data_IF_564978918647
#
_entry.id   IF_564978918647
#
_cell.length_a   1.000
_cell.length_b   1.000
_cell.length_c   1.000
_cell.angle_alpha   90.00
_cell.angle_beta   90.00
_cell.angle_gamma   90.00
#
_symmetry.space_group_name_H-M   'P 1'
#
loop_
_entity.id
_entity.type
_entity.pdbx_description
1 polymer ?
#
# COMPACT_ATOMS: atom_id res chain seq x y z
N UNK A 1 -0.62 -0.38 7.92
CA UNK A 1 0.38 0.17 9.34
C UNK A 1 1.43 -1.06 9.63
N UNK A 2 2.28 -0.91 10.51
CA UNK A 2 2.82 -2.71 10.74
C UNK A 2 3.83 -1.99 12.10
N UNK A 3 3.87 -3.33 13.01
CA UNK A 3 4.72 -2.93 14.45
C UNK A 3 6.08 -3.45 13.75
N UNK A 4 6.97 -2.50 14.37
CA UNK A 4 8.71 -2.47 14.15
C UNK A 4 9.03 -3.88 14.18
N UNK A 5 8.96 -4.95 15.18
CA UNK A 5 9.23 -5.61 15.69
C UNK A 5 8.73 -6.48 14.81
N UNK A 6 8.15 -6.87 13.95
CA UNK A 6 7.84 -7.76 13.06
C UNK A 6 7.84 -7.24 11.04
N UNK A 7 8.11 -5.60 11.11
CA UNK A 7 8.04 -5.41 10.04
C UNK A 7 8.67 -5.89 8.95
N UNK A 8 10.24 -6.28 9.16
CA UNK A 8 11.14 -6.83 7.87
C UNK A 8 10.27 -8.19 7.64
N UNK A 9 9.36 -8.92 8.37
CA UNK A 9 9.25 -10.10 7.83
C UNK A 9 7.62 -9.85 7.34
N UNK A 10 6.80 -9.14 7.74
CA UNK A 10 5.88 -8.73 7.10
C UNK A 10 6.15 -8.04 5.41
N UNK A 11 7.03 -7.04 5.85
CA UNK A 11 7.64 -6.29 4.24
C UNK A 11 7.44 -7.46 3.50
N UNK A 12 8.92 -8.33 3.77
CA UNK A 12 9.22 -9.30 2.96
C UNK A 12 8.74 -10.44 2.19
N UNK A 13 7.71 -10.50 3.01
CA UNK A 13 6.17 -11.36 2.59
C UNK A 13 5.13 -10.64 1.91
N UNK A 14 5.07 -9.49 1.71
CA UNK A 14 4.32 -8.63 1.03
C UNK A 14 4.83 -8.40 -0.51
N UNK A 15 6.15 -8.12 -0.44
CA UNK A 15 7.16 -8.26 -1.36
C UNK A 15 7.44 -9.46 -2.42
N UNK A 16 7.43 -10.44 -1.56
CA UNK A 16 7.51 -11.78 -2.40
C UNK A 16 5.86 -12.05 -2.89
N UNK A 17 4.78 -11.80 -2.15
CA UNK A 17 3.39 -12.32 -2.42
C UNK A 17 3.30 -11.02 -3.96
N UNK A 18 3.79 -10.14 -3.79
CA UNK A 18 3.49 -9.18 -4.73
C UNK A 18 4.30 -9.21 -6.17
N UNK A 19 5.20 -10.37 -6.13
CA UNK A 19 6.16 -10.75 -7.15
C UNK A 19 5.41 -11.96 -7.78
N UNK A 20 4.28 -12.88 -7.10
CA UNK A 20 3.72 -13.64 -7.78
C UNK A 20 2.47 -13.02 -8.62
N UNK A 21 2.18 -11.81 -8.53
CA UNK A 21 0.81 -10.85 -9.19
C UNK A 21 1.08 -11.01 -10.43
N UNK A 22 0.33 -11.33 -11.13
CA UNK A 22 0.03 -11.33 -12.88
C UNK A 22 -0.74 -10.07 -13.04
N UNK A 23 0.26 -9.22 -14.20
CA UNK A 23 -0.54 -7.81 -14.60
C UNK A 23 -1.11 -8.17 -15.84
N UNK A 24 -1.63 -7.94 -16.15
CA UNK A 24 -2.37 -8.72 -17.97
C UNK A 24 -3.39 -7.91 -18.23
N UNK A 25 -4.00 -8.33 -19.13
CA UNK A 25 -5.84 -8.42 -19.88
C UNK A 25 -6.42 -9.36 -18.53
N UNK A 26 -7.50 -8.19 -18.14
CA UNK A 26 -8.34 -8.63 -17.10
C UNK A 26 -9.37 -9.79 -17.12
N UNK A 27 -9.75 -9.76 -18.91
CA UNK A 27 -10.25 -10.61 -19.65
C UNK A 27 -9.84 -12.11 -18.85
N UNK A 28 -8.89 -12.61 -18.81
CA UNK A 28 -8.05 -13.92 -18.52
C UNK A 28 -7.92 -14.07 -16.52
N UNK A 29 -8.90 -15.05 -16.51
CA UNK A 29 -8.87 -15.26 -15.00
C UNK A 29 -7.79 -15.96 -14.19
N UNK A 30 -6.63 -15.80 -14.90
CA UNK A 30 -5.19 -15.56 -14.76
C UNK A 30 -4.46 -14.13 -13.79
N UNK A 31 -5.32 -13.37 -14.77
CA UNK A 31 -4.62 -12.23 -14.41
C UNK A 31 -5.19 -11.46 -12.84
N UNK A 32 -4.51 -11.05 -11.93
CA UNK A 32 -4.34 -10.30 -10.37
C UNK A 32 -4.71 -8.61 -11.02
N UNK A 33 -3.84 -8.03 -11.47
CA UNK A 33 -3.85 -6.98 -11.59
C UNK A 33 -3.96 -6.25 -13.10
N UNK A 34 -5.06 -5.67 -13.55
CA UNK A 34 -5.42 -5.23 -14.80
C UNK A 34 -5.16 -3.97 -14.92
N UNK A 35 -5.31 -3.16 -16.20
CA UNK A 35 -4.67 -1.45 -16.23
C UNK A 35 -5.71 -0.84 -15.24
N UNK A 36 -5.30 0.20 -15.38
CA UNK A 36 -5.84 2.03 -14.32
C UNK A 36 -6.80 2.37 -15.67
N UNK A 37 -7.77 3.26 -15.16
CA UNK A 37 -8.53 3.26 -16.25
C UNK A 37 -8.16 4.14 -17.76
N UNK A 38 -7.18 5.33 -17.43
CA UNK A 38 -6.47 5.83 -19.17
C UNK A 38 -5.09 6.21 -18.21
N UNK A 39 -4.44 6.58 -19.42
CA UNK A 39 -3.44 7.65 -19.64
C UNK A 39 -2.87 8.53 -18.13
N UNK A 40 -3.96 9.51 -17.73
CA UNK A 40 -4.00 10.56 -16.93
C UNK A 40 -3.48 9.55 -15.66
N UNK A 41 -4.35 8.86 -14.99
CA UNK A 41 -4.16 7.97 -14.09
C UNK A 41 -2.88 6.94 -13.60
N UNK A 42 -2.79 6.56 -14.90
CA UNK A 42 -1.37 6.09 -14.83
C UNK A 42 -0.03 7.38 -14.72
N UNK A 43 -0.08 8.41 -15.04
CA UNK A 43 0.58 9.31 -15.25
C UNK A 43 0.98 9.85 -14.04
N UNK A 44 -0.41 10.21 -13.09
CA UNK A 44 -0.51 10.76 -11.98
C UNK A 44 -0.07 9.61 -10.70
N UNK A 45 -0.11 8.30 -10.74
CA UNK A 45 0.51 7.09 -9.97
C UNK A 45 1.88 7.12 -10.12
N UNK A 46 2.44 7.32 -10.97
CA UNK A 46 3.81 7.03 -11.71
C UNK A 46 4.34 8.73 -11.31
N UNK A 47 3.93 9.51 -11.28
CA UNK A 47 4.18 11.05 -10.56
C UNK A 47 4.91 10.76 -9.28
N UNK A 48 3.39 10.14 -8.20
CA UNK A 48 3.53 10.03 -6.67
C UNK A 48 4.27 8.88 -6.48
N UNK A 49 4.43 7.69 -7.38
CA UNK A 49 5.92 7.26 -6.91
C UNK A 49 7.56 7.72 -6.98
N UNK A 50 7.43 8.45 -8.21
CA UNK A 50 8.68 9.04 -8.33
C UNK A 50 8.48 10.04 -6.99
N UNK A 51 7.72 10.61 -6.88
CA UNK A 51 7.97 11.28 -5.67
C UNK A 51 8.14 11.28 -4.69
N UNK A 52 7.83 10.12 -3.78
CA UNK A 52 8.20 9.16 -3.05
C UNK A 52 9.46 8.94 -3.19
N UNK A 53 9.69 8.29 -4.05
CA UNK A 53 11.24 7.56 -4.41
C UNK A 53 12.41 9.12 -4.02
N UNK A 54 11.97 9.99 -4.78
CA UNK A 54 12.76 11.48 -4.73
C UNK A 54 12.54 12.01 -3.55
N UNK A 55 11.80 11.49 -2.08
CA UNK A 55 11.65 11.94 -1.17
C UNK A 55 11.90 11.21 0.12
N UNK A 56 13.06 10.52 -0.63
CA UNK A 56 13.73 8.79 0.33
C UNK A 56 13.56 8.42 0.54
N UNK A 57 12.19 7.71 0.60
CA UNK A 57 11.02 6.99 0.70
C UNK A 57 11.35 5.57 0.04
N UNK A 58 11.80 4.47 0.77
CA UNK A 58 12.08 2.76 0.01
C UNK A 58 11.00 2.36 -0.52
N UNK A 59 11.02 2.32 -2.45
CA UNK A 59 10.28 2.00 -2.90
C UNK A 59 10.60 0.55 -3.46
N UNK A 60 10.18 -0.18 -3.30
CA UNK A 60 9.95 -1.57 -4.33
C UNK A 60 9.12 -1.68 -4.96
N UNK A 61 9.72 -2.03 -6.39
CA UNK A 61 8.24 -2.53 -7.37
C UNK A 61 8.32 -3.80 -8.28
N UNK A 62 7.77 -4.54 -8.54
CA UNK A 62 7.38 -5.78 -8.89
C UNK A 62 8.12 -5.42 -10.51
N UNK A 63 9.53 -6.52 -10.85
CA UNK A 63 9.24 -6.72 -12.29
C UNK A 63 8.51 -6.97 -13.26
N UNK A 64 8.58 -5.88 -14.36
CA UNK A 64 7.40 -5.90 -14.93
C UNK A 64 8.14 -6.57 -16.21
N UNK A 65 6.41 -7.72 -16.26
CA UNK A 65 6.67 -8.73 -17.22
C UNK A 65 5.74 -7.88 -18.72
N UNK A 66 6.38 -7.83 -19.69
CA UNK A 66 6.08 -7.24 -20.85
C UNK A 66 5.25 -7.40 -21.66
N UNK A 67 4.52 -8.62 -21.24
CA UNK A 67 3.54 -9.45 -21.70
C UNK A 67 2.00 -9.25 -21.23
N UNK A 68 2.03 -7.50 -20.76
CA UNK A 68 0.71 -6.90 -20.35
C UNK A 68 0.32 -6.50 -22.05
N UNK A 69 -0.86 -6.47 -22.10
CA UNK A 69 -2.02 -6.68 -23.04
C UNK A 69 -1.65 -4.84 -23.31
N UNK A 70 -2.89 -4.48 -24.49
CA UNK A 70 -3.07 -3.39 -24.99
C UNK A 70 -3.70 -2.68 -23.54
N UNK A 71 -3.45 -1.27 -23.13
CA UNK A 71 -3.79 -0.36 -22.24
C UNK A 71 -3.13 0.38 -21.22
N UNK A 72 -3.09 1.06 -20.22
CA UNK A 72 -2.68 1.65 -19.36
C UNK A 72 -2.47 1.00 -17.62
N UNK A 73 -0.85 0.86 -18.09
CA UNK A 73 -0.44 -0.58 -16.63
C UNK A 73 0.39 0.20 -15.74
N UNK A 74 0.37 0.47 -14.50
CA UNK A 74 1.18 0.51 -13.51
C UNK A 74 1.34 -0.89 -12.69
N UNK A 75 2.69 -0.92 -12.69
CA UNK A 75 3.17 -2.41 -11.93
C UNK A 75 3.07 -2.19 -10.58
N UNK A 76 2.17 -3.06 -9.38
CA UNK A 76 2.28 -3.40 -8.38
C UNK A 76 3.68 -2.68 -7.61
N UNK A 77 3.19 -1.68 -6.82
CA UNK A 77 4.76 -1.26 -6.02
C UNK A 77 4.15 -0.57 -4.60
N UNK A 78 4.91 -1.18 -3.26
CA UNK A 78 5.08 -1.16 -2.24
C UNK A 78 6.18 -0.13 -1.96
N UNK A 79 5.68 1.28 -1.02
CA UNK A 79 6.72 2.38 -0.65
C UNK A 79 6.47 1.88 0.48
N UNK A 80 6.96 2.23 1.36
CA UNK A 80 7.36 2.20 3.06
C UNK A 80 7.56 4.16 3.16
N UNK A 81 7.12 4.38 4.04
CA UNK A 81 6.73 5.60 3.74
C UNK A 81 7.07 6.20 5.87
N UNK A 82 7.44 6.82 6.01
CA UNK A 82 7.69 7.58 7.48
C UNK A 82 7.00 8.48 8.15
N UNK A 83 5.81 8.68 7.11
CA UNK A 83 4.58 9.63 8.27
C UNK A 83 2.98 9.39 7.52
N UNK A 84 1.61 9.58 7.71
CA UNK A 84 0.66 9.49 7.22
C UNK A 84 0.53 10.49 6.49
N UNK A 85 1.17 11.57 6.92
CA UNK A 85 1.39 12.82 6.33
C UNK A 85 1.65 13.13 4.75
N UNK A 86 2.48 12.03 4.48
CA UNK A 86 2.88 11.88 3.19
C UNK A 86 1.73 11.89 1.96
N UNK A 87 0.70 10.92 2.61
CA UNK A 87 -0.79 10.85 1.86
C UNK A 87 -1.78 11.78 1.68
N UNK A 88 -1.54 12.89 1.00
CA UNK A 88 -1.84 13.87 0.98
C UNK A 88 -3.82 13.68 -0.16
N UNK A 89 -3.23 12.88 -0.28
CA UNK A 89 -4.61 12.49 -1.14
C UNK A 89 -4.71 11.34 -1.36
N UNK A 90 -5.83 10.32 -1.73
CA UNK A 90 -5.57 9.16 -2.49
C UNK A 90 -5.20 9.02 -3.51
N UNK A 91 -4.45 7.31 -3.68
CA UNK A 91 -3.51 7.12 -4.93
C UNK A 91 -4.57 5.92 -4.97
N UNK A 92 -5.23 5.55 -5.99
CA UNK A 92 -5.98 5.47 -6.86
C UNK A 92 -5.10 4.10 -7.96
N UNK A 93 -4.89 3.06 -6.79
CA UNK A 93 -3.61 2.30 -7.96
C UNK A 93 -3.54 1.39 -7.32
N UNK A 94 -2.46 -0.18 -7.94
CA UNK A 94 -1.94 -1.00 -7.17
C UNK A 94 -0.29 -0.70 -6.66
N UNK A 95 -0.88 0.66 -5.59
CA UNK A 95 0.22 0.78 -4.31
C UNK A 95 0.13 0.84 -2.98
N UNK A 96 0.79 -0.25 -2.34
CA UNK A 96 0.97 -0.30 -1.35
C UNK A 96 1.44 0.86 -0.34
N UNK A 97 0.85 1.55 0.90
CA UNK A 97 1.99 2.15 1.41
C UNK A 97 2.04 1.32 2.75
N UNK A 98 3.29 1.24 3.66
CA UNK A 98 3.26 0.74 4.61
C UNK A 98 4.41 1.91 5.52
N UNK A 99 3.50 1.79 6.66
CA UNK A 99 4.20 2.49 7.95
C UNK A 99 4.86 1.83 9.05
N UNK A 100 6.09 1.59 9.24
CA UNK A 100 6.14 1.14 10.62
C UNK A 100 5.96 1.88 11.50
N UNK A 101 5.23 1.30 13.03
CA UNK A 101 5.51 1.88 14.06
C UNK A 101 5.93 1.33 15.33
N UNK A 102 6.41 2.33 16.27
CA UNK A 102 7.41 1.83 17.32
C UNK A 102 5.81 0.71 18.17
N UNK A 103 5.63 -0.36 19.03
CA UNK A 103 4.71 -1.20 19.41
C UNK A 103 4.00 -0.42 21.00
N UNK A 104 4.70 0.87 21.52
CA UNK A 104 4.13 1.85 22.26
C UNK A 104 3.11 2.82 21.80
N UNK A 105 3.14 2.97 20.34
CA UNK A 105 2.76 4.17 19.65
C UNK A 105 1.41 3.89 18.77
N UNK A 106 1.04 2.80 19.50
CA UNK A 106 -0.45 2.24 18.94
C UNK A 106 -0.93 3.41 19.06
N UNK A 107 -1.46 4.19 20.20
CA UNK A 107 -2.68 5.08 20.30
C UNK A 107 -2.30 6.91 19.11
N UNK A 108 -1.47 7.17 19.01
CA UNK A 108 -0.59 7.70 17.81
C UNK A 108 -0.94 7.43 16.43
N UNK A 109 -0.44 6.58 16.30
CA UNK A 109 -1.22 5.63 14.77
C UNK A 109 -2.90 5.66 14.29
N UNK A 110 -3.62 5.49 15.63
CA UNK A 110 -4.58 5.58 15.10
C UNK A 110 -5.30 7.08 15.41
N UNK A 111 -4.75 8.08 16.29
CA UNK A 111 -5.20 9.32 16.00
C UNK A 111 -4.51 10.02 14.40
N UNK A 112 -3.52 9.24 13.97
CA UNK A 112 -2.81 10.01 12.85
C UNK A 112 -3.79 9.50 11.65
N UNK A 113 -4.96 8.14 11.91
CA UNK A 113 -5.12 7.46 11.00
C UNK A 113 -6.81 8.07 10.68
N UNK A 114 -7.28 8.74 11.84
CA UNK A 114 -8.25 9.27 12.34
C UNK A 114 -8.23 10.68 11.88
N UNK A 115 -6.90 11.77 11.62
CA UNK A 115 -6.73 12.89 11.63
C UNK A 115 -6.73 12.98 9.69
N UNK A 116 -6.74 12.34 8.90
CA UNK A 116 -6.76 11.44 7.50
C UNK A 116 -8.39 12.14 7.03
N UNK A 117 -9.48 11.86 7.56
CA UNK A 117 -10.70 12.29 7.68
C UNK A 117 -11.11 11.05 6.73
N UNK A 118 -10.77 9.96 5.79
CA UNK A 118 -11.10 9.04 5.44
C UNK A 118 -11.61 7.72 6.50
N UNK A 119 -12.73 6.97 5.85
CA UNK A 119 -13.84 6.81 6.44
C UNK A 119 -14.07 5.24 6.02
N UNK A 120 -13.91 4.90 5.01
CA UNK A 120 -14.51 4.23 3.90
C UNK A 120 -14.37 2.38 4.49
N UNK A 121 -12.90 1.93 4.93
CA UNK A 121 -13.15 0.94 5.34
C UNK A 121 -11.69 0.98 6.17
N UNK A 122 -11.60 -0.27 7.37
CA UNK A 122 -10.87 -0.02 8.24
C UNK A 122 -10.30 -1.51 8.63
N UNK A 123 -9.51 -1.93 8.55
CA UNK A 123 -8.55 -3.55 8.75
C UNK A 123 -7.61 -3.71 10.13
N UNK A 124 -8.18 -4.53 11.03
CA UNK A 124 -7.15 -4.89 12.31
C UNK A 124 -6.84 -5.92 12.07
N UNK A 125 -5.12 -6.65 12.30
CA UNK A 125 -4.82 -8.20 12.18
C UNK A 125 -3.91 -8.18 13.56
N UNK A 126 -4.76 -8.85 14.19
CA UNK A 126 -4.51 -9.03 15.56
C UNK A 126 -4.47 -10.56 16.32
N UNK A 127 -3.96 -11.17 17.30
CA UNK A 127 -4.79 -12.35 17.90
C UNK A 127 -4.80 -11.89 19.28
N UNK A 128 -5.10 -10.44 19.97
CA UNK A 128 -5.14 -9.93 20.92
C UNK A 128 -6.44 -9.89 21.01
N UNK A 129 -7.05 -9.86 21.72
CA UNK A 129 -8.51 -9.22 21.40
C UNK A 129 -9.08 -8.01 22.08
N UNK A 130 -7.78 -7.49 23.06
CA UNK A 130 -7.88 -6.54 24.03
C UNK A 130 -7.57 -5.55 22.91
N UNK A 131 -6.50 -5.75 22.47
CA UNK A 131 -5.38 -4.71 21.49
C UNK A 131 -6.85 -4.37 19.84
N UNK A 132 -7.74 -5.55 19.62
CA UNK A 132 -9.00 -5.84 18.28
C UNK A 132 -9.56 -4.68 18.72
N UNK A 133 -10.46 -4.98 20.38
CA UNK A 133 -11.27 -4.27 21.32
C UNK A 133 -10.91 -2.63 20.79
N UNK A 134 -9.50 -2.51 21.89
CA UNK A 134 -9.23 -1.63 21.79
C UNK A 134 -8.88 -0.13 20.14
N UNK A 135 -8.57 -0.83 19.40
CA UNK A 135 -8.09 -0.28 18.09
C UNK A 135 -9.69 0.31 17.79
N UNK A 136 -10.82 -0.90 17.66
CA UNK A 136 -12.29 -0.65 16.97
C UNK A 136 -13.45 -0.06 18.19
N UNK A 137 -12.98 0.43 18.66
CA UNK A 137 -13.69 1.21 19.74
C UNK A 137 -13.21 3.05 19.18
N UNK A 138 -12.40 2.77 18.71
CA UNK A 138 -10.94 4.16 18.41
C UNK A 138 -11.64 5.03 17.07
N UNK A 139 -11.46 3.86 16.11
CA UNK A 139 -11.48 3.97 14.44
C UNK A 139 -12.93 4.58 13.57
#
# INVERSE_FOLDING_TARGET
>A
MVQDDIADKVIGMLAGAMDELKVGDPGLLSTDVGPVIDEEACAQIEQHIAAMEAAGQRVTRMARDDSGGQGHFVVPTLIEIDSVERLQREVFGPVLHVLRYPRDQLDKVLDAINATGYGLTFGVHSRIDETIAQVTQRV
#
